data_IF_751162828074
#
_entry.id   IF_751162828074
#
_cell.length_a   1.000
_cell.length_b   1.000
_cell.length_c   1.000
_cell.angle_alpha   90.00
_cell.angle_beta   90.00
_cell.angle_gamma   90.00
#
_symmetry.space_group_name_H-M   'P 1'
#
loop_
_entity.id
_entity.type
_entity.pdbx_description
1 polymer ?
#
# COMPACT_ATOMS: atom_id res chain seq x y z
N UNK A 1 -13.09 -30.01 -71.75
CA UNK A 1 -12.80 -30.24 -70.75
C UNK A 1 -11.76 -28.95 -69.40
N UNK A 2 -12.43 -28.49 -68.75
CA UNK A 2 -11.79 -27.35 -67.93
C UNK A 2 -12.46 -27.89 -66.88
N UNK A 3 -10.91 -27.81 -65.95
CA UNK A 3 -10.96 -27.61 -64.59
C UNK A 3 -11.18 -26.22 -63.99
N UNK A 4 -12.00 -26.21 -63.41
CA UNK A 4 -11.47 -24.70 -62.65
C UNK A 4 -11.03 -24.82 -61.01
N UNK A 5 -10.36 -24.13 -60.67
CA UNK A 5 -9.44 -23.79 -59.60
C UNK A 5 -10.38 -23.10 -58.67
N UNK A 6 -11.14 -23.88 -57.41
CA UNK A 6 -11.44 -22.33 -56.71
C UNK A 6 -10.28 -22.20 -55.62
N UNK A 7 -9.89 -20.51 -56.04
CA UNK A 7 -9.07 -20.55 -54.77
C UNK A 7 -9.59 -20.27 -53.55
N UNK A 8 -9.68 -21.00 -52.23
CA UNK A 8 -10.24 -20.45 -50.77
C UNK A 8 -9.25 -19.48 -50.35
N UNK A 9 -10.10 -18.19 -50.31
CA UNK A 9 -8.99 -17.21 -49.12
C UNK A 9 -9.31 -17.44 -47.84
N UNK A 10 -8.46 -17.65 -47.47
CA UNK A 10 -8.28 -18.37 -45.59
C UNK A 10 -8.16 -16.44 -45.34
N UNK A 11 -9.41 -15.81 -45.13
CA UNK A 11 -9.13 -14.66 -44.04
C UNK A 11 -9.11 -14.89 -42.71
N UNK A 12 -8.11 -14.65 -42.40
CA UNK A 12 -7.24 -15.06 -40.82
C UNK A 12 -7.72 -13.80 -40.39
N UNK A 13 -9.65 -13.92 -39.12
CA UNK A 13 -9.14 -12.91 -38.48
C UNK A 13 -8.68 -12.59 -37.38
N UNK A 14 -7.92 -11.72 -37.11
CA UNK A 14 -7.25 -12.16 -36.18
C UNK A 14 -7.61 -10.62 -35.18
N UNK A 15 -8.75 -11.75 -34.58
CA UNK A 15 -9.15 -11.07 -33.12
C UNK A 15 -8.16 -10.88 -31.93
N UNK A 16 -8.03 -9.40 -32.33
CA UNK A 16 -7.48 -8.14 -31.49
C UNK A 16 -8.31 -8.07 -30.21
N UNK A 17 -8.33 -9.37 -28.73
CA UNK A 17 -9.08 -8.98 -28.38
C UNK A 17 -8.65 -7.81 -27.41
N UNK A 18 -9.17 -6.54 -26.78
CA UNK A 18 -8.84 -5.39 -26.52
C UNK A 18 -8.70 -6.30 -25.05
N UNK A 19 -7.06 -5.70 -24.09
CA UNK A 19 -7.19 -6.58 -22.88
C UNK A 19 -7.83 -5.44 -22.16
N UNK A 20 -8.35 -5.41 -21.61
CA UNK A 20 -9.44 -4.87 -20.30
C UNK A 20 -8.53 -5.02 -19.46
N UNK A 21 -7.68 -4.68 -19.48
CA UNK A 21 -6.80 -3.97 -18.33
C UNK A 21 -7.76 -3.52 -16.81
N UNK A 22 -8.07 -4.61 -16.20
CA UNK A 22 -9.09 -4.65 -15.00
C UNK A 22 -9.25 -3.83 -13.62
N UNK A 23 -10.12 -2.55 -13.27
CA UNK A 23 -9.83 -1.73 -11.83
C UNK A 23 -9.33 -3.20 -10.77
N UNK A 24 -8.97 -4.44 -11.48
CA UNK A 24 -8.92 -5.64 -10.21
C UNK A 24 -7.58 -5.67 -10.23
N UNK A 25 -6.58 -5.23 -11.41
CA UNK A 25 -5.28 -5.62 -11.84
C UNK A 25 -4.81 -4.31 -10.68
N UNK A 26 -5.58 -2.92 -11.22
CA UNK A 26 -4.61 -1.55 -10.33
C UNK A 26 -4.98 -1.30 -8.56
N UNK A 27 -6.41 -2.18 -8.42
CA UNK A 27 -6.44 -2.57 -6.74
C UNK A 27 -5.32 -3.58 -6.62
N UNK A 28 -5.18 -4.80 -7.11
CA UNK A 28 -4.03 -5.46 -6.89
C UNK A 28 -2.38 -4.93 -6.83
N UNK A 29 -2.34 -3.97 -7.55
CA UNK A 29 -0.71 -3.18 -7.92
C UNK A 29 -0.64 -1.93 -6.58
N UNK A 30 -1.83 -1.68 -6.53
CA UNK A 30 -2.01 -0.92 -5.29
C UNK A 30 -1.58 -1.39 -3.93
N UNK A 31 -2.06 -2.75 -3.76
CA UNK A 31 -1.85 -3.19 -2.69
C UNK A 31 -0.55 -3.76 -2.42
N UNK A 32 0.23 -4.42 -3.60
CA UNK A 32 1.13 -4.71 -3.86
C UNK A 32 2.34 -3.52 -3.56
N UNK A 33 1.72 -2.82 -4.27
CA UNK A 33 3.19 -1.17 -3.72
C UNK A 33 3.13 -0.77 -2.02
N UNK A 34 1.64 -0.96 -1.32
CA UNK A 34 1.89 -1.44 -0.19
C UNK A 34 2.13 -2.17 0.74
N UNK A 35 2.90 -3.22 0.65
CA UNK A 35 3.18 -4.67 0.41
C UNK A 35 4.69 -4.59 0.72
N UNK A 36 5.32 -3.86 -0.27
CA UNK A 36 6.36 -3.15 -0.76
C UNK A 36 6.95 -2.02 0.20
N UNK A 37 6.23 -1.24 0.10
CA UNK A 37 6.12 0.16 1.04
C UNK A 37 6.63 -0.56 2.81
N UNK A 38 5.51 -1.47 3.12
CA UNK A 38 5.95 -1.98 4.80
C UNK A 38 7.27 -2.75 4.67
N UNK A 39 7.58 -3.59 3.67
CA UNK A 39 9.01 -4.83 3.27
C UNK A 39 10.50 -3.26 3.53
N UNK A 40 10.18 -2.40 2.87
CA UNK A 40 11.06 -1.10 2.90
C UNK A 40 11.24 -0.22 4.27
N UNK A 41 10.83 -0.29 5.24
CA UNK A 41 9.87 0.35 6.18
C UNK A 41 10.63 -0.38 7.01
N UNK A 42 10.31 -1.73 7.73
CA UNK A 42 11.21 -2.86 8.35
C UNK A 42 12.57 -2.65 7.83
N UNK A 43 12.94 -2.82 6.15
CA UNK A 43 14.61 -2.55 6.05
C UNK A 43 15.38 -1.06 5.74
N UNK A 44 14.52 -0.30 7.08
CA UNK A 44 14.95 0.87 6.97
C UNK A 44 15.44 1.92 5.61
N UNK A 45 14.95 1.29 4.77
CA UNK A 45 15.30 1.35 3.07
C UNK A 45 14.50 3.02 2.89
N UNK A 46 14.98 4.34 3.23
CA UNK A 46 14.61 5.13 2.85
C UNK A 46 14.11 5.75 1.85
N UNK A 47 15.37 4.90 1.08
CA UNK A 47 15.48 5.82 -0.77
C UNK A 47 14.43 4.57 -1.10
N UNK A 48 14.34 3.50 -1.53
CA UNK A 48 13.27 3.02 -1.72
C UNK A 48 11.99 3.27 -1.17
N UNK A 49 11.54 3.77 -0.08
CA UNK A 49 10.26 3.94 0.27
C UNK A 49 9.52 5.17 -0.53
N UNK A 50 10.88 6.20 -0.33
CA UNK A 50 11.00 7.57 -1.57
C UNK A 50 10.55 7.08 -3.41
N UNK A 51 10.60 6.07 -3.59
CA UNK A 51 10.50 5.46 -4.93
C UNK A 51 9.11 5.12 -5.21
N UNK A 52 8.34 4.93 -3.91
CA UNK A 52 6.95 4.82 -4.16
C UNK A 52 6.29 5.80 -3.86
N UNK A 53 6.89 6.64 -4.01
CA UNK A 53 6.08 8.49 -3.77
C UNK A 53 6.35 9.17 -5.39
N UNK A 54 5.53 9.86 -5.22
CA UNK A 54 5.09 11.55 -6.64
C UNK A 54 6.68 12.29 -5.83
N UNK A 55 7.26 12.92 -6.70
CA UNK A 55 8.16 14.21 -6.69
C UNK A 55 7.38 15.24 -6.20
N UNK A 56 6.11 15.34 -6.15
CA UNK A 56 4.97 16.74 -5.21
C UNK A 56 4.09 15.94 -4.19
N UNK A 57 4.95 14.44 -3.42
CA UNK A 57 4.51 13.74 -2.46
C UNK A 57 4.68 14.88 -1.19
N UNK A 58 3.28 14.83 -0.39
CA UNK A 58 2.92 15.63 0.87
C UNK A 58 2.28 14.19 1.89
N UNK A 59 2.87 14.49 3.07
CA UNK A 59 2.29 14.15 4.36
C UNK A 59 1.90 14.84 5.32
N UNK A 60 1.09 14.71 5.92
CA UNK A 60 -0.34 14.80 6.65
C UNK A 60 -0.09 14.03 8.24
N UNK A 61 -0.18 15.20 9.68
CA UNK A 61 -0.13 16.55 9.57
C UNK A 61 1.46 17.20 8.95
N UNK A 62 0.83 18.61 8.79
CA UNK A 62 2.14 19.59 9.00
C UNK A 62 2.70 19.36 7.78
N UNK A 63 1.90 19.49 6.12
CA UNK A 63 2.26 19.75 4.80
C UNK A 63 4.12 18.92 4.57
N UNK A 64 3.96 17.91 4.82
CA UNK A 64 5.15 17.53 5.31
C UNK A 64 6.21 17.03 4.02
N UNK A 65 6.78 18.00 3.16
CA UNK A 65 7.27 17.22 2.02
C UNK A 65 7.83 16.00 1.70
N UNK A 66 8.09 15.63 0.48
CA UNK A 66 8.92 14.51 0.04
C UNK A 66 10.91 14.62 1.42
N UNK A 67 11.24 15.56 1.16
CA UNK A 67 12.52 15.80 1.25
C UNK A 67 12.61 15.38 3.27
N UNK A 68 11.70 16.45 3.75
CA UNK A 68 11.45 15.89 4.76
C UNK A 68 10.70 15.05 6.03
N UNK A 69 10.26 14.07 4.90
CA UNK A 69 9.59 13.01 5.35
C UNK A 69 10.94 12.39 5.57
N UNK A 70 12.02 12.47 4.30
CA UNK A 70 13.14 11.26 5.04
C UNK A 70 13.83 11.49 6.17
N UNK A 71 13.91 12.52 6.13
CA UNK A 71 14.21 12.99 7.78
C UNK A 71 13.42 12.42 8.90
N UNK A 72 12.27 12.59 8.88
CA UNK A 72 11.24 12.19 9.79
C UNK A 72 11.12 10.32 9.75
N UNK A 73 11.07 9.47 8.83
CA UNK A 73 11.37 8.30 8.94
C UNK A 73 12.85 7.69 9.32
N UNK A 74 13.78 8.38 9.27
CA UNK A 74 15.45 8.32 9.81
C UNK A 74 15.52 8.54 11.05
N UNK A 75 14.31 9.40 11.87
CA UNK A 75 14.19 9.05 12.96
C UNK A 75 13.44 8.51 14.12
N UNK A 76 12.00 7.93 13.02
CA UNK A 76 11.34 6.55 13.01
C UNK A 76 12.16 5.39 13.09
N UNK A 77 12.91 5.36 12.44
CA UNK A 77 13.92 4.22 12.31
C UNK A 77 15.09 4.02 13.34
N UNK A 78 15.73 5.19 13.71
CA UNK A 78 16.43 5.01 14.93
C UNK A 78 15.59 5.07 16.08
N UNK A 79 14.24 5.15 16.38
CA UNK A 79 13.58 4.85 17.30
C UNK A 79 13.14 3.49 17.56
N UNK A 80 12.47 3.22 16.76
CA UNK A 80 12.05 1.47 16.62
C UNK A 80 12.88 0.33 16.56
N UNK A 81 14.31 0.72 15.80
CA UNK A 81 15.17 -0.20 15.38
C UNK A 81 14.92 -1.20 14.72
N UNK A 82 14.67 -2.67 15.27
CA UNK A 82 14.25 -3.70 14.20
C UNK A 82 12.47 -3.62 15.20
N UNK A 83 11.84 -3.63 14.48
CA UNK A 83 10.37 -3.91 14.04
C UNK A 83 9.49 -4.95 12.64
N UNK A 84 8.31 -4.81 12.98
CA UNK A 84 7.69 -5.76 12.14
C UNK A 84 6.75 -4.68 11.93
N UNK A 85 5.78 -4.53 10.14
CA UNK A 85 4.32 -3.78 10.21
C UNK A 85 3.17 -4.56 10.17
N UNK A 86 2.47 -4.81 10.57
CA UNK A 86 1.76 -5.71 10.70
C UNK A 86 0.17 -4.69 10.05
N UNK A 87 -0.77 -5.27 8.92
CA UNK A 87 -1.67 -4.76 8.82
C UNK A 87 -2.99 -5.85 8.02
N UNK A 88 -3.78 -5.08 8.28
CA UNK A 88 -4.87 -5.98 7.42
C UNK A 88 -5.01 -6.01 5.90
N UNK A 89 -5.83 -6.95 5.21
CA UNK A 89 -6.02 -6.35 3.92
C UNK A 89 -6.62 -4.61 3.47
N UNK A 90 -5.48 -3.80 2.79
CA UNK A 90 -6.03 -2.52 2.64
C UNK A 90 -7.34 -2.38 1.62
N UNK A 91 -7.98 -1.46 2.05
CA UNK A 91 -9.40 -0.98 1.27
C UNK A 91 -8.97 0.10 0.15
N UNK A 92 -8.67 -0.35 -1.24
CA UNK A 92 -8.32 0.37 -2.39
C UNK A 92 -9.69 0.48 -3.09
N UNK A 93 -9.65 2.02 -3.58
CA UNK A 93 -10.84 2.40 -4.25
C UNK A 93 -10.05 2.97 -5.32
N UNK A 94 -9.97 2.64 -6.49
CA UNK A 94 -9.65 3.09 -8.04
C UNK A 94 -11.06 4.06 -8.85
N UNK A 95 -10.31 5.44 -9.09
CA UNK A 95 -11.51 5.93 -9.88
C UNK A 95 -11.84 5.72 -11.11
N UNK A 96 -13.12 6.14 -11.94
CA UNK A 96 -13.33 5.36 -13.20
C UNK A 96 -12.35 5.54 -14.25
N UNK A 97 -11.43 6.83 -14.07
CA UNK A 97 -10.13 7.24 -14.95
C UNK A 97 -9.14 6.21 -15.25
N UNK A 98 -9.03 5.43 -14.22
CA UNK A 98 -8.04 4.28 -13.68
C UNK A 98 -6.59 5.25 -13.58
N UNK A 99 -6.77 6.82 -13.06
CA UNK A 99 -5.57 7.53 -13.05
C UNK A 99 -5.12 7.87 -11.71
N UNK A 100 -6.07 7.31 -10.69
CA UNK A 100 -6.47 8.09 -9.56
C UNK A 100 -7.04 6.84 -8.32
N UNK A 101 -6.35 6.66 -6.95
CA UNK A 101 -7.14 5.86 -6.44
C UNK A 101 -6.51 6.37 -5.03
N UNK A 102 -7.64 5.47 -3.85
CA UNK A 102 -7.27 5.60 -2.18
C UNK A 102 -7.23 4.61 -1.62
N UNK A 103 -6.22 4.67 -0.78
CA UNK A 103 -6.31 3.16 -0.28
C UNK A 103 -6.22 3.37 1.60
N UNK A 104 -7.13 3.14 2.36
CA UNK A 104 -7.20 3.18 3.70
C UNK A 104 -6.92 1.91 3.87
N UNK A 105 -6.29 1.99 5.64
CA UNK A 105 -5.87 1.40 5.93
C UNK A 105 -5.41 1.72 7.44
N UNK A 106 -5.63 0.56 8.94
CA UNK A 106 -4.66 0.81 10.41
C UNK A 106 -3.45 -0.23 9.99
N UNK A 107 -2.46 0.10 10.68
CA UNK A 107 -1.13 -0.81 10.67
C UNK A 107 -1.16 -0.70 11.89
N UNK A 108 -0.15 -1.51 12.56
CA UNK A 108 0.94 -1.17 13.97
C UNK A 108 2.61 -1.83 13.40
N UNK A 109 2.76 -1.13 14.49
CA UNK A 109 4.27 -1.50 14.39
C UNK A 109 5.13 -1.89 15.79
N UNK A 110 5.35 -2.89 15.44
CA UNK A 110 5.39 -4.29 16.56
C UNK A 110 7.45 -3.78 16.25
N UNK A 111 7.64 -3.81 17.63
CA UNK A 111 9.38 -3.93 17.87
C UNK A 111 9.65 -5.38 18.13
N UNK A 112 10.65 -6.00 17.30
CA UNK A 112 10.88 -7.15 17.61
C UNK A 112 11.43 -7.66 18.58
N UNK A 113 12.47 -6.74 19.65
CA UNK A 113 12.43 -7.21 20.85
C UNK A 113 11.73 -7.62 21.96
N UNK A 114 10.27 -7.40 21.68
CA UNK A 114 9.03 -8.29 22.40
C UNK A 114 8.20 -9.24 22.06
N UNK A 115 8.18 -10.38 22.97
CA UNK A 115 7.09 -10.99 22.99
C UNK A 115 5.70 -10.62 22.59
N UNK A 116 5.09 -11.11 21.11
CA UNK A 116 4.11 -10.21 20.79
C UNK A 116 2.87 -11.33 20.69
N UNK A 117 1.64 -11.06 21.84
CA UNK A 117 0.37 -12.33 21.69
C UNK A 117 0.07 -12.48 20.02
N UNK A 118 0.13 -13.81 20.36
CA UNK A 118 -0.16 -14.49 19.11
C UNK A 118 -1.85 -13.49 18.73
N UNK A 119 -1.91 -13.62 16.94
CA UNK A 119 -3.34 -12.87 16.51
C UNK A 119 -4.52 -13.83 17.39
N UNK A 120 -4.33 -15.17 17.22
CA UNK A 120 -5.52 -16.21 17.78
C UNK A 120 -5.77 -15.54 19.32
N UNK A 121 -4.97 -15.13 19.54
CA UNK A 121 -5.14 -15.02 21.21
C UNK A 121 -6.37 -13.62 20.76
N UNK A 122 -6.62 -12.95 20.49
CA UNK A 122 -7.43 -11.62 20.12
C UNK A 122 -8.62 -12.05 20.37
N UNK A 123 -8.99 -13.43 19.77
CA UNK A 123 -10.68 -14.14 19.43
C UNK A 123 -10.84 -14.45 20.54
N UNK A 124 -9.65 -14.43 21.71
CA UNK A 124 -10.36 -15.48 23.10
C UNK A 124 -10.14 -14.49 23.71
N UNK A 125 -9.58 -13.60 23.76
CA UNK A 125 -9.82 -12.43 25.03
C UNK A 125 -9.14 -11.18 24.44
N UNK A 126 -10.08 -10.50 23.44
CA UNK A 126 -9.45 -9.01 22.92
C UNK A 126 -9.37 -7.82 23.99
N UNK A 127 -9.60 -8.13 25.02
CA UNK A 127 -9.27 -6.77 26.01
C UNK A 127 -7.52 -6.70 26.87
N UNK A 128 -7.39 -7.96 26.89
CA UNK A 128 -5.80 -8.57 27.76
C UNK A 128 -5.37 -8.29 26.35
N UNK A 129 -5.88 -9.08 24.62
CA UNK A 129 -4.95 -9.03 23.79
C UNK A 129 -4.66 -7.39 23.40
N UNK A 130 -5.72 -6.61 23.46
CA UNK A 130 -4.89 -5.01 23.31
C UNK A 130 -4.15 -4.06 24.37
N UNK A 131 -4.21 -4.99 25.67
CA UNK A 131 -3.42 -4.19 26.59
C UNK A 131 -2.22 -4.75 26.50
N UNK A 132 -1.76 -5.92 26.31
CA UNK A 132 -0.58 -6.56 25.84
C UNK A 132 0.39 -5.47 24.48
N UNK A 133 -0.76 -5.26 23.46
CA UNK A 133 -0.28 -5.07 22.76
C UNK A 133 -0.23 -3.27 22.37
N UNK A 134 -1.04 -2.60 23.23
CA UNK A 134 -0.71 -1.07 23.99
C UNK A 134 0.66 -0.78 24.30
N UNK A 135 1.09 -1.84 25.15
CA UNK A 135 2.54 -1.70 25.76
C UNK A 135 3.63 -1.69 24.73
N UNK A 136 3.73 -2.73 23.99
CA UNK A 136 4.45 -2.93 22.87
C UNK A 136 4.80 -2.46 21.54
N UNK A 137 3.74 -2.08 20.98
CA UNK A 137 2.69 -1.35 19.48
C UNK A 137 2.39 0.00 19.08
N UNK A 138 2.81 0.30 18.28
CA UNK A 138 1.99 1.17 18.09
C UNK A 138 1.34 1.56 16.86
N UNK A 139 -0.02 1.84 17.16
CA UNK A 139 -1.54 1.78 16.34
C UNK A 139 -1.59 3.00 15.39
N UNK A 140 -1.60 3.20 14.60
CA UNK A 140 -1.50 4.01 13.00
C UNK A 140 -2.41 3.83 12.18
N UNK A 141 -3.65 4.20 11.72
CA UNK A 141 -4.03 4.13 10.37
C UNK A 141 -3.52 5.41 9.01
N UNK A 142 -3.44 4.56 8.37
CA UNK A 142 -2.91 5.39 6.71
C UNK A 142 -4.21 5.61 5.94
N UNK A 143 -4.47 6.56 5.64
CA UNK A 143 -5.36 7.15 4.29
C UNK A 143 -4.22 7.78 3.47
N UNK A 144 -4.28 7.13 2.24
CA UNK A 144 -3.32 7.42 1.15
C UNK A 144 -4.35 7.77 -0.31
N UNK A 145 -3.50 8.97 -0.88
CA UNK A 145 -4.07 9.12 -2.47
C UNK A 145 -3.09 9.05 -2.99
N UNK A 146 -3.06 8.29 -3.80
CA UNK A 146 -2.80 7.23 -5.13
C UNK A 146 -2.92 8.25 -6.48
N UNK A 147 -1.74 8.17 -7.74
CA UNK A 147 -1.57 8.58 -8.87
C UNK A 147 -0.96 7.38 -9.82
N UNK A 148 -1.25 7.14 -11.10
CA UNK A 148 -0.97 6.53 -11.74
C UNK A 148 -0.22 7.47 -12.61
N UNK A 149 1.27 6.92 -12.77
CA UNK A 149 2.54 7.94 -13.52
C UNK A 149 3.24 6.99 -14.72
N UNK A 150 3.56 6.89 -15.71
CA UNK A 150 4.18 6.24 -16.63
C UNK A 150 3.97 4.64 -16.52
N UNK A 151 2.59 4.41 -16.01
CA UNK A 151 2.27 2.93 -15.75
C UNK A 151 2.37 1.93 -14.11
N UNK A 152 2.85 2.77 -13.70
CA UNK A 152 3.08 2.78 -12.20
C UNK A 152 2.47 3.40 -10.97
N UNK A 153 1.58 2.77 -10.60
CA UNK A 153 1.34 4.04 -8.91
C UNK A 153 2.43 4.11 -8.00
N UNK A 154 1.70 5.39 -7.55
CA UNK A 154 2.73 6.60 -6.77
C UNK A 154 2.00 7.15 -5.89
N UNK A 155 2.23 6.63 -4.38
CA UNK A 155 1.72 7.87 -3.67
C UNK A 155 2.08 9.13 -3.68
N UNK A 156 1.01 10.38 -3.73
CA UNK A 156 0.80 11.68 -3.95
C UNK A 156 0.88 12.10 -2.49
N UNK A 157 -0.35 11.11 -1.74
CA UNK A 157 -0.38 12.08 -0.49
C UNK A 157 -0.44 10.71 0.66
N UNK A 158 -0.20 11.19 1.95
CA UNK A 158 0.06 10.24 3.19
C UNK A 158 -0.29 11.38 4.45
N UNK A 159 -1.59 10.34 4.43
CA UNK A 159 -2.49 11.14 5.82
C UNK A 159 -2.17 9.82 7.08
N UNK A 160 -1.10 10.48 7.82
CA UNK A 160 -0.82 9.57 9.22
C UNK A 160 -1.78 9.55 10.78
N UNK A 161 -2.72 8.74 11.02
CA UNK A 161 -3.27 8.97 11.95
C UNK A 161 -2.84 8.02 13.09
N UNK A 162 -2.63 8.57 14.03
CA UNK A 162 -2.61 7.99 15.22
C UNK A 162 -3.59 7.50 16.15
N UNK A 163 -3.34 6.49 16.77
CA UNK A 163 -4.83 6.00 17.38
C UNK A 163 -4.59 6.27 19.00
N UNK A 164 -5.21 6.81 19.47
CA UNK A 164 -5.35 7.69 20.90
C UNK A 164 -5.92 6.79 21.79
N UNK A 165 -6.16 5.62 21.63
CA UNK A 165 -6.86 4.68 22.82
C UNK A 165 -8.39 4.95 22.25
N UNK A 166 -9.02 6.23 22.01
CA UNK A 166 -10.45 6.15 21.65
C UNK A 166 -10.76 6.65 20.24
N UNK A 167 -9.78 6.98 19.33
CA UNK A 167 -9.94 7.27 17.95
C UNK A 167 -8.82 7.41 17.75
N UNK A 168 -8.71 7.65 16.21
CA UNK A 168 -7.50 8.61 15.21
C UNK A 168 -7.45 9.72 15.45
N UNK A 169 -6.52 10.32 15.80
CA UNK A 169 -6.19 11.53 15.50
C UNK A 169 -4.83 11.82 14.59
N UNK A 170 -5.39 13.07 14.11
CA UNK A 170 -4.10 13.90 13.20
C UNK A 170 -2.87 14.45 14.06
#
# INVERSE_FOLDING_TARGET
>A
MMKSLIKAGLVAALLILPFACGKGDDAQAIRDLIEKGAALGEKHDIGGLMELATEDFLAFPGDVDRRSSRAILWRTFQYYKTFKVLYPHPKVIVESDGKKASAGFPFLIVREDVSFPKLKDLAQNPKRWLEEVGENADLYKFDLELVKENGDWLVRRAFLKRFTGMSFEE
#
